data_IF_119215202108
#
_entry.id   IF_119215202108
#
_cell.length_a   1.000
_cell.length_b   1.000
_cell.length_c   1.000
_cell.angle_alpha   90.00
_cell.angle_beta   90.00
_cell.angle_gamma   90.00
#
_symmetry.space_group_name_H-M   'P 1'
#
loop_
_entity.id
_entity.type
_entity.pdbx_description
1 polymer ?
#
# COMPACT_ATOMS: atom_id res chain seq x y z
N UNK A 1 -6.48 14.68 -6.45
CA UNK A 1 -5.49 15.48 -5.47
C UNK A 1 -5.87 15.57 -4.65
N UNK A 2 -5.42 14.80 -3.64
CA UNK A 2 -5.43 14.45 -1.73
C UNK A 2 -4.98 15.47 -1.23
N UNK A 3 -6.04 16.95 -0.60
CA UNK A 3 -5.13 17.83 -0.10
C UNK A 3 -4.59 17.36 0.79
N UNK A 4 -3.05 17.87 1.73
CA UNK A 4 -2.66 17.27 2.50
C UNK A 4 -3.00 18.48 3.58
N UNK A 5 -3.72 18.14 4.51
CA UNK A 5 -3.98 19.43 5.81
C UNK A 5 -3.34 18.94 6.74
N UNK A 6 -2.37 20.15 6.60
CA UNK A 6 -0.96 20.07 7.97
C UNK A 6 -1.51 21.00 9.09
N UNK A 7 -1.76 19.99 10.58
CA UNK A 7 -2.36 20.61 11.47
C UNK A 7 -0.68 20.85 11.83
N UNK A 8 -0.35 22.00 12.34
CA UNK A 8 0.87 22.72 12.22
C UNK A 8 1.40 21.89 14.13
N UNK A 9 0.29 21.92 14.58
CA UNK A 9 0.76 20.91 16.10
C UNK A 9 0.75 19.75 16.28
N UNK A 10 0.74 18.83 15.87
CA UNK A 10 0.20 17.82 15.67
C UNK A 10 1.65 17.37 14.98
N UNK A 11 2.61 16.31 15.70
CA UNK A 11 3.27 15.60 15.04
C UNK A 11 2.76 14.78 13.72
N UNK A 12 1.88 14.78 13.61
CA UNK A 12 1.37 13.45 12.77
C UNK A 12 0.47 14.49 11.03
N UNK A 13 0.37 13.70 10.14
CA UNK A 13 -0.26 14.19 8.92
C UNK A 13 -1.49 13.50 9.13
N UNK A 14 -2.97 13.98 8.79
CA UNK A 14 -3.64 13.33 8.66
C UNK A 14 -3.88 13.05 7.15
N UNK A 15 -4.11 12.11 6.73
CA UNK A 15 -4.16 11.46 5.27
C UNK A 15 -5.61 10.82 5.31
N UNK A 16 -6.75 12.11 4.80
CA UNK A 16 -8.46 11.26 4.31
C UNK A 16 -8.28 11.01 3.72
N UNK A 17 -9.21 9.82 3.17
CA UNK A 17 -9.24 9.17 2.11
C UNK A 17 -10.83 9.20 2.17
N UNK A 18 -11.25 9.73 0.73
CA UNK A 18 -12.55 9.57 -0.10
C UNK A 18 -13.07 8.12 0.04
N UNK A 19 -12.13 7.24 -0.04
CA UNK A 19 -12.66 5.88 -0.16
C UNK A 19 -11.91 5.03 0.67
N UNK A 20 -12.64 4.15 1.32
CA UNK A 20 -11.84 3.09 2.45
C UNK A 20 -10.75 2.61 1.22
N UNK A 21 -10.84 2.20 0.01
CA UNK A 21 -9.97 1.59 -1.69
C UNK A 21 -8.59 2.16 -1.26
N UNK A 22 -8.79 3.82 -0.94
CA UNK A 22 -7.54 4.42 -1.18
C UNK A 22 -6.17 4.38 0.47
N UNK A 23 -6.99 3.63 1.08
CA UNK A 23 -6.17 3.67 2.58
C UNK A 23 -5.37 2.52 2.72
N UNK A 24 -4.61 2.56 3.18
CA UNK A 24 -2.82 2.20 3.16
C UNK A 24 -3.08 1.13 4.24
N UNK A 25 -2.82 0.02 3.76
CA UNK A 25 -2.79 -1.60 4.58
C UNK A 25 -1.28 -1.55 4.75
N UNK A 26 -0.56 -1.16 4.17
CA UNK A 26 0.86 -0.84 4.97
C UNK A 26 1.80 0.26 3.87
N UNK A 27 2.93 0.77 4.51
CA UNK A 27 3.61 1.52 3.82
C UNK A 27 4.87 0.58 3.63
N UNK A 28 5.68 0.55 2.60
CA UNK A 28 6.51 -0.36 2.19
C UNK A 28 7.66 0.35 2.07
N UNK A 29 7.83 1.80 1.97
CA UNK A 29 9.15 2.70 2.25
C UNK A 29 8.67 3.95 1.55
N UNK A 30 9.07 5.22 2.77
CA UNK A 30 9.17 6.22 2.77
C UNK A 30 10.44 6.96 2.76
N UNK A 31 10.27 8.69 2.04
CA UNK A 31 11.37 9.50 1.84
C UNK A 31 11.21 10.65 2.43
N UNK A 32 11.85 11.90 3.09
CA UNK A 32 11.62 12.80 2.56
C UNK A 32 12.59 13.40 1.62
N UNK A 33 11.73 14.37 1.13
CA UNK A 33 12.10 15.67 0.12
C UNK A 33 12.33 16.71 0.50
N UNK A 34 13.46 17.36 -0.14
CA UNK A 34 13.76 19.03 0.56
C UNK A 34 13.29 19.32 -0.95
N UNK A 35 12.44 19.92 -0.84
CA UNK A 35 11.68 20.99 -2.28
C UNK A 35 12.89 22.36 -2.45
N UNK A 36 13.63 22.57 -1.82
CA UNK A 36 14.64 23.70 -2.38
C UNK A 36 15.78 22.72 -3.22
N UNK A 37 16.26 21.62 -3.22
CA UNK A 37 17.44 20.96 -3.70
C UNK A 37 16.84 19.55 -4.17
N UNK A 38 15.62 19.41 -4.20
CA UNK A 38 15.04 18.05 -4.98
C UNK A 38 15.59 16.82 -4.51
N UNK A 39 16.58 16.95 -3.33
CA UNK A 39 17.41 15.65 -2.65
C UNK A 39 16.47 15.29 -1.94
N UNK A 40 16.22 13.68 -1.97
CA UNK A 40 15.45 12.67 -1.74
C UNK A 40 16.06 11.67 -0.66
N UNK A 41 15.70 11.40 0.64
CA UNK A 41 16.37 11.07 1.66
C UNK A 41 15.92 9.79 2.18
N UNK A 42 15.92 8.12 2.32
CA UNK A 42 14.93 7.70 2.79
C UNK A 42 14.86 7.77 4.19
N UNK A 43 13.07 7.52 4.98
CA UNK A 43 12.74 7.59 6.20
C UNK A 43 13.19 5.99 6.54
N UNK A 44 13.38 5.99 7.88
CA UNK A 44 13.18 4.71 8.30
C UNK A 44 11.45 4.66 9.50
N UNK A 45 11.32 3.23 8.47
CA UNK A 45 10.24 2.75 8.98
C UNK A 45 10.06 2.09 10.42
N UNK A 46 8.88 2.83 11.12
CA UNK A 46 9.39 2.63 12.70
C UNK A 46 7.78 1.88 13.05
N UNK A 47 7.73 0.68 14.37
CA UNK A 47 6.97 0.34 14.89
C UNK A 47 6.31 1.53 15.56
N UNK A 48 5.07 0.69 16.20
CA UNK A 48 4.30 1.70 17.15
C UNK A 48 5.30 1.62 18.32
N UNK A 49 6.03 0.77 18.75
CA UNK A 49 6.35 0.57 19.88
C UNK A 49 7.58 1.45 20.81
N UNK A 50 8.54 1.14 19.41
CA UNK A 50 10.02 2.29 18.70
C UNK A 50 9.28 3.85 19.46
N UNK A 51 8.60 3.99 17.98
CA UNK A 51 7.72 5.29 17.91
C UNK A 51 7.54 5.83 19.84
N UNK A 52 6.76 5.26 20.53
CA UNK A 52 6.29 5.70 21.82
C UNK A 52 7.86 5.62 22.70
N UNK A 53 8.16 4.64 22.77
CA UNK A 53 9.67 4.95 23.36
C UNK A 53 10.55 5.86 23.13
N UNK A 54 10.28 7.00 21.97
CA UNK A 54 10.69 8.43 22.13
C UNK A 54 10.78 9.44 22.43
N UNK A 55 11.11 9.91 24.32
CA UNK A 55 11.50 10.48 24.92
C UNK A 55 10.78 12.22 24.40
N UNK A 56 11.42 12.79 23.92
CA UNK A 56 10.98 13.92 23.18
C UNK A 56 10.21 13.90 22.14
N UNK A 57 9.21 13.68 21.69
CA UNK A 57 8.98 13.69 20.40
C UNK A 57 8.42 15.41 19.55
N UNK A 58 8.40 16.52 20.98
CA UNK A 58 8.47 17.80 20.10
C UNK A 58 10.14 18.17 19.77
N UNK A 59 10.48 17.81 20.41
CA UNK A 59 11.85 18.17 19.59
C UNK A 59 11.80 18.28 17.67
N UNK A 60 12.66 19.54 17.30
CA UNK A 60 12.22 19.90 16.27
C UNK A 60 13.86 19.93 15.33
N UNK A 61 13.96 18.81 14.26
CA UNK A 61 15.40 18.27 13.84
C UNK A 61 14.55 18.11 12.04
N UNK A 62 15.43 17.69 11.38
CA UNK A 62 15.38 16.45 9.94
C UNK A 62 14.46 15.64 9.96
N UNK A 63 13.77 15.09 9.30
CA UNK A 63 13.02 14.07 9.72
C UNK A 63 13.73 12.86 9.51
N UNK A 64 13.71 11.65 10.37
CA UNK A 64 14.24 10.93 10.12
C UNK A 64 13.48 9.61 9.90
N UNK A 65 12.07 9.15 11.05
CA UNK A 65 11.54 8.52 10.66
C UNK A 65 10.18 8.66 10.92
N UNK A 66 9.44 7.41 10.28
CA UNK A 66 8.05 7.68 9.86
C UNK A 66 7.25 6.35 10.60
N UNK A 67 5.98 6.60 11.23
CA UNK A 67 5.48 5.55 12.12
C UNK A 67 3.84 5.96 11.45
N UNK A 68 3.47 4.91 10.97
CA UNK A 68 1.45 4.88 10.24
C UNK A 68 0.60 3.86 11.19
N UNK A 69 -0.08 4.65 11.66
CA UNK A 69 -0.89 3.90 12.39
C UNK A 69 -2.39 4.07 11.38
N UNK A 70 -3.04 2.70 10.85
CA UNK A 70 -3.91 2.61 10.22
C UNK A 70 -5.05 2.45 11.31
N UNK A 71 -6.01 3.15 10.89
CA UNK A 71 -7.82 3.40 11.64
C UNK A 71 -8.63 2.68 10.72
N UNK A 72 -10.02 2.67 10.96
CA UNK A 72 -10.96 2.09 10.52
C UNK A 72 -11.34 3.19 9.17
N UNK A 73 -11.06 4.78 8.95
CA UNK A 73 -11.10 5.64 8.22
C UNK A 73 -10.15 6.54 7.85
N UNK A 74 -9.36 6.57 8.40
CA UNK A 74 -8.27 7.41 8.44
C UNK A 74 -6.92 6.38 8.66
N UNK A 75 -5.76 7.01 7.80
CA UNK A 75 -4.27 6.47 8.65
C UNK A 75 -3.70 7.52 8.62
N UNK A 76 -3.14 7.78 9.62
CA UNK A 76 -2.04 8.94 10.80
C UNK A 76 -0.56 8.23 10.31
N UNK A 77 -0.08 9.22 9.60
CA UNK A 77 1.33 9.33 9.98
C UNK A 77 1.94 10.40 11.03
N UNK A 78 3.00 9.25 11.49
CA UNK A 78 3.69 10.49 12.65
C UNK A 78 4.92 10.58 11.84
N UNK A 79 6.16 11.33 11.82
CA UNK A 79 6.87 11.81 11.62
C UNK A 79 7.95 12.38 12.99
N UNK A 80 9.32 12.05 12.69
CA UNK A 80 9.64 11.94 14.33
C UNK A 80 11.69 12.68 13.52
N UNK A 81 12.14 13.47 13.92
CA UNK A 81 11.73 14.60 14.34
C UNK A 81 10.74 15.73 13.31
N UNK A 82 9.69 16.33 14.24
CA UNK A 82 9.28 17.46 13.42
C UNK A 82 10.18 18.29 12.70
N UNK A 83 9.69 18.73 11.72
CA UNK A 83 10.37 19.78 11.25
C UNK A 83 9.76 20.96 11.30
N UNK A 84 10.90 22.53 11.92
CA UNK A 84 10.62 23.82 11.50
C UNK A 84 10.50 24.25 10.43
N UNK A 85 10.90 23.77 9.20
CA UNK A 85 10.99 24.49 7.62
C UNK A 85 9.83 23.88 7.32
N UNK A 86 9.01 24.72 6.66
CA UNK A 86 8.21 24.10 5.37
C UNK A 86 8.84 23.01 4.40
N UNK A 87 9.83 23.49 4.18
CA UNK A 87 10.51 23.08 2.53
C UNK A 87 11.07 21.53 2.22
N UNK A 88 10.28 20.69 3.29
CA UNK A 88 10.34 19.49 3.43
C UNK A 88 8.79 18.55 3.05
N UNK A 89 8.76 17.78 2.11
CA UNK A 89 8.27 16.84 1.76
C UNK A 89 7.93 15.58 1.83
N UNK A 90 6.93 14.36 2.06
CA UNK A 90 7.31 13.23 2.48
C UNK A 90 6.74 12.38 1.64
N UNK A 91 7.62 11.67 0.65
CA UNK A 91 6.58 10.44 -0.19
C UNK A 91 6.76 9.40 0.35
N UNK A 92 6.00 8.57 0.32
CA UNK A 92 5.68 7.71 0.69
C UNK A 92 5.02 6.03 -0.33
N UNK A 93 5.74 4.97 -0.62
CA UNK A 93 4.56 3.74 -1.44
C UNK A 93 3.82 2.77 -0.21
N UNK A 94 2.80 2.52 -0.40
CA UNK A 94 2.04 2.39 0.42
C UNK A 94 1.39 0.81 -0.44
N UNK A 95 0.96 -0.40 -0.28
CA UNK A 95 -0.05 -1.31 -0.62
C UNK A 95 -1.33 -0.69 -0.21
N UNK A 96 -2.10 -1.15 -1.12
CA UNK A 96 -3.64 -0.47 -0.56
C UNK A 96 -4.60 -2.03 -0.92
N UNK A 97 -5.67 -1.81 -0.24
CA UNK A 97 -7.23 -2.77 -1.13
C UNK A 97 -7.55 -2.00 -1.87
N UNK A 98 -7.65 -3.43 -2.69
CA UNK A 98 -8.06 -3.30 -4.55
C UNK A 98 -9.38 -2.37 -4.04
N UNK A 99 -9.81 -1.61 -5.08
CA UNK A 99 -11.22 -0.66 -5.14
C UNK A 99 -12.23 -1.99 -5.70
N UNK A 100 -13.76 -2.27 -4.46
CA UNK A 100 -14.49 -2.54 -4.68
C UNK A 100 -15.48 -2.42 -5.98
N UNK A 101 -16.03 -3.16 -7.08
CA UNK A 101 -16.81 -3.27 -7.75
C UNK A 101 -18.34 -3.37 -7.30
N UNK A 102 -18.99 -1.97 -7.11
CA UNK A 102 -19.81 -1.94 -6.60
C UNK A 102 -20.88 -1.51 -7.13
N UNK A 103 -21.05 -1.23 -8.51
CA UNK A 103 -21.57 -0.56 -9.61
C UNK A 103 -21.08 -1.15 -11.31
N UNK A 104 -22.02 -1.93 -11.99
CA UNK A 104 -21.75 -2.12 -13.03
C UNK A 104 -21.09 -1.17 -14.08
N UNK A 105 -21.23 0.18 -13.66
CA UNK A 105 -20.17 0.72 -14.10
C UNK A 105 -18.68 0.86 -14.25
N UNK A 106 -18.41 0.54 -12.66
CA UNK A 106 -17.15 1.00 -12.37
C UNK A 106 -16.04 0.05 -13.15
N UNK A 107 -15.35 0.47 -13.33
CA UNK A 107 -13.58 0.28 -13.68
C UNK A 107 -12.79 -1.04 -12.46
N UNK A 108 -12.89 -2.01 -13.19
CA UNK A 108 -12.25 -2.66 -12.10
C UNK A 108 -10.63 -2.27 -11.41
N UNK A 109 -10.01 -2.26 -10.51
CA UNK A 109 -8.71 -2.01 -10.13
C UNK A 109 -8.05 -2.60 -10.46
N UNK A 110 -7.70 -3.85 -11.10
CA UNK A 110 -7.34 -5.16 -11.50
C UNK A 110 -6.10 -4.46 -12.74
N UNK A 111 -4.95 -5.19 -12.63
CA UNK A 111 -4.19 -5.00 -13.79
C UNK A 111 -4.25 -6.35 -15.04
N UNK A 112 -4.54 -5.82 -16.27
CA UNK A 112 -5.19 -6.88 -17.23
C UNK A 112 -4.70 -8.50 -17.52
N UNK A 113 -3.27 -8.29 -16.77
CA UNK A 113 -3.22 -9.97 -16.49
C UNK A 113 -3.60 -10.18 -15.59
N UNK A 114 -4.86 -9.85 -14.75
CA UNK A 114 -5.25 -10.39 -13.35
C UNK A 114 -6.54 -11.13 -14.22
N UNK A 115 -6.97 -10.71 -14.93
CA UNK A 115 -8.57 -10.49 -16.08
C UNK A 115 -8.55 -12.29 -15.90
N UNK A 116 -7.40 -12.86 -16.44
CA UNK A 116 -8.19 -14.35 -16.63
C UNK A 116 -8.18 -15.19 -15.35
N UNK A 117 -7.54 -14.74 -14.75
CA UNK A 117 -7.22 -15.51 -13.14
C UNK A 117 -8.68 -15.05 -12.44
N UNK A 118 -9.17 -13.79 -12.86
CA UNK A 118 -10.64 -13.72 -12.22
C UNK A 118 -11.72 -14.09 -13.01
N UNK A 119 -11.59 -14.56 -13.89
CA UNK A 119 -12.83 -14.89 -14.70
C UNK A 119 -13.12 -16.45 -14.86
N UNK A 120 -11.48 -17.33 -14.50
CA UNK A 120 -11.63 -18.98 -14.43
C UNK A 120 -12.07 -18.24 -12.83
N UNK A 121 -11.46 -18.16 -11.67
CA UNK A 121 -11.37 -18.06 -10.40
C UNK A 121 -12.92 -18.31 -9.97
N UNK A 122 -13.80 -16.95 -10.69
CA UNK A 122 -15.45 -16.84 -10.61
C UNK A 122 -16.20 -18.16 -10.87
N UNK A 123 -15.62 -18.51 -12.19
CA UNK A 123 -16.45 -19.42 -13.21
C UNK A 123 -16.27 -20.97 -12.50
N UNK A 124 -14.97 -21.17 -11.94
CA UNK A 124 -14.77 -22.33 -10.25
C UNK A 124 -15.89 -22.76 -9.63
N UNK A 125 -16.05 -21.21 -8.99
CA UNK A 125 -16.51 -20.57 -8.00
C UNK A 125 -18.58 -20.99 -7.77
N UNK A 126 -18.66 -20.64 -8.79
CA UNK A 126 -19.90 -20.73 -9.25
C UNK A 126 -20.79 -21.81 -10.04
N UNK A 127 -19.49 -22.92 -10.40
CA UNK A 127 -19.83 -24.57 -10.57
C UNK A 127 -19.87 -25.22 -9.56
N UNK A 128 -20.21 -24.51 -8.17
CA UNK A 128 -20.04 -25.57 -7.19
C UNK A 128 -21.59 -25.30 -6.84
N UNK A 129 -22.18 -23.60 -7.21
CA UNK A 129 -24.02 -23.16 -7.09
C UNK A 129 -24.82 -23.63 -8.24
N UNK A 130 -24.05 -23.96 -9.38
CA UNK A 130 -24.83 -24.27 -10.58
C UNK A 130 -24.53 -25.47 -11.20
N UNK A 131 -25.05 -26.65 -10.89
CA UNK A 131 -24.35 -27.95 -10.87
C UNK A 131 -23.94 -28.09 -12.75
N UNK A 132 -22.71 -28.12 -12.88
CA UNK A 132 -22.23 -28.54 -14.02
C UNK A 132 -21.25 -30.02 -14.23
N UNK A 133 -20.76 -30.81 -15.27
CA UNK A 133 -20.10 -31.61 -15.43
C UNK A 133 -18.87 -31.79 -14.54
N UNK A 134 -18.50 -32.84 -13.84
CA UNK A 134 -17.61 -32.96 -12.96
C UNK A 134 -16.51 -33.10 -13.76
N UNK A 135 -16.20 -33.15 -14.94
CA UNK A 135 -14.84 -32.98 -15.77
C UNK A 135 -14.68 -31.81 -16.01
N UNK A 136 -15.92 -30.91 -16.42
CA UNK A 136 -15.60 -29.23 -16.39
C UNK A 136 -15.43 -28.29 -15.52
N UNK A 137 -16.29 -28.91 -14.21
CA UNK A 137 -15.67 -28.93 -12.80
C UNK A 137 -14.09 -28.56 -12.54
N UNK A 138 -13.59 -29.75 -12.64
CA UNK A 138 -11.90 -29.83 -12.32
C UNK A 138 -11.16 -29.28 -13.64
N UNK A 139 -11.45 -29.13 -14.74
CA UNK A 139 -10.74 -28.26 -15.61
C UNK A 139 -11.14 -26.92 -15.55
N UNK A 140 -12.13 -26.26 -14.91
CA UNK A 140 -12.58 -24.73 -14.74
C UNK A 140 -11.36 -24.45 -13.19
N UNK A 141 -11.26 -25.72 -12.38
CA UNK A 141 -10.10 -25.66 -11.10
C UNK A 141 -8.69 -25.22 -11.23
N UNK A 142 -8.46 -26.57 -12.37
CA UNK A 142 -7.35 -26.37 -12.97
C UNK A 142 -6.75 -25.02 -13.71
N UNK A 143 -7.50 -24.45 -14.40
CA UNK A 143 -6.91 -23.04 -15.31
C UNK A 143 -7.16 -21.73 -14.18
N UNK A 144 -7.90 -21.86 -13.11
CA UNK A 144 -8.27 -20.89 -12.28
C UNK A 144 -7.00 -20.54 -11.53
N UNK A 145 -6.04 -22.18 -11.47
CA UNK A 145 -5.06 -21.97 -10.21
C UNK A 145 -4.06 -21.86 -11.42
N UNK A 146 -3.93 -22.52 -12.60
CA UNK A 146 -2.72 -21.68 -13.62
C UNK A 146 -2.76 -20.57 -13.48
N UNK A 147 -4.01 -19.90 -13.61
CA UNK A 147 -3.60 -18.68 -14.17
C UNK A 147 -3.70 -17.93 -12.54
N UNK A 148 -4.11 -17.76 -11.51
CA UNK A 148 -3.65 -17.36 -10.61
C UNK A 148 -1.89 -17.32 -9.80
N UNK A 149 -1.55 -18.43 -10.26
CA UNK A 149 0.13 -18.62 -10.33
C UNK A 149 0.59 -17.80 -11.08
N UNK A 150 0.49 -17.56 -12.54
CA UNK A 150 0.97 -17.11 -13.36
C UNK A 150 1.18 -15.44 -12.66
N UNK A 151 -0.52 -15.32 -12.37
CA UNK A 151 -0.31 -13.70 -12.26
C UNK A 151 0.09 -13.35 -10.97
N UNK A 152 0.57 -14.63 -9.87
CA UNK A 152 1.41 -14.00 -8.86
C UNK A 152 2.84 -13.82 -9.14
N UNK A 153 2.84 -14.51 -10.33
CA UNK A 153 4.83 -14.55 -10.46
C UNK A 153 4.73 -13.43 -11.39
N UNK A 154 3.88 -12.85 -12.25
CA UNK A 154 4.26 -11.83 -12.93
C UNK A 154 4.24 -10.16 -11.62
N UNK A 155 3.08 -10.31 -10.76
CA UNK A 155 3.58 -9.68 -9.39
C UNK A 155 4.80 -9.47 -8.69
N UNK A 156 5.22 -10.62 -8.69
CA UNK A 156 6.39 -10.89 -7.66
C UNK A 156 7.82 -10.48 -8.84
N UNK A 157 7.63 -10.25 -9.94
CA UNK A 157 9.04 -9.90 -10.83
C UNK A 157 9.76 -8.55 -10.76
N UNK A 158 9.03 -7.31 -9.76
CA UNK A 158 9.16 -6.38 -9.26
C UNK A 158 10.11 -6.35 -8.24
N UNK A 159 10.82 -7.33 -7.33
CA UNK A 159 11.28 -7.51 -6.11
C UNK A 159 12.80 -7.08 -6.87
N UNK A 160 13.46 -6.18 -6.11
CA UNK A 160 14.19 -5.41 -6.57
C UNK A 160 15.87 -6.84 -6.29
N UNK A 161 16.20 -7.18 -6.56
CA UNK A 161 17.44 -7.97 -6.41
C UNK A 161 18.89 -7.55 -5.53
N UNK A 162 18.47 -6.97 -4.48
CA UNK A 162 19.88 -6.90 -4.05
C UNK A 162 21.32 -7.86 -4.04
N UNK A 163 21.88 -7.58 -5.05
CA UNK A 163 23.11 -8.20 -4.71
C UNK A 163 24.24 -8.05 -3.16
N UNK A 164 24.30 -8.48 -2.14
CA UNK A 164 25.27 -8.31 -1.18
C UNK A 164 26.32 -8.96 -1.73
N UNK A 165 27.47 -8.02 -1.86
CA UNK A 165 28.60 -8.44 -1.62
C UNK A 165 29.48 -8.64 -0.14
N UNK A 166 29.92 -9.73 -0.02
CA UNK A 166 30.28 -10.32 1.02
C UNK A 166 31.75 -9.88 0.92
N UNK A 167 32.57 -9.04 1.69
CA UNK A 167 33.64 -8.94 1.91
C UNK A 167 34.54 -9.91 3.16
#
# INVERSE_FOLDING_TARGET
AASLDYAASANAIVVGFTTLAWQPLRIIEARRVDLSSDIEVPLMIVGKFDYERIPNKAMTSIPLWLYAQTKIAETQVFVWPPTAYANWAIGYSFERRYQDVDSGINSMDFPPEAYESLRYGLAARLGDEFPIDPQRQAMLEQKAAGYFTAMRQASSGNASIKFGVRC
#
